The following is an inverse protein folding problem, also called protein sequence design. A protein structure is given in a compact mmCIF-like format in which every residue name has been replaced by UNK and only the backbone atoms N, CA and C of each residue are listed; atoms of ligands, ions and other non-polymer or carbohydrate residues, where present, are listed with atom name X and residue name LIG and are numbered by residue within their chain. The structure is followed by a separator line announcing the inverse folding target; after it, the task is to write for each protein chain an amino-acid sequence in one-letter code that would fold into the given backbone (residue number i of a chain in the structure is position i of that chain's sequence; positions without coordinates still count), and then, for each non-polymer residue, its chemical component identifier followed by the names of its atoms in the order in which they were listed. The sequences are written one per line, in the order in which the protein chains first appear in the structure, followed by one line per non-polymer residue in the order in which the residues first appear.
data_IF_690732241058
#
_entry.id   IF_690732241058
#
_cell.length_a   1.000
_cell.length_b   1.000
_cell.length_c   1.000
_cell.angle_alpha   90.00
_cell.angle_beta   90.00
_cell.angle_gamma   90.00
#
_symmetry.space_group_name_H-M   'P 1'
#
loop_
_entity.id
_entity.type
_entity.pdbx_description
1 polymer ?
#
# COMPACT_ATOMS: atom_id res chain seq x y z
N UNK A 1 -6.68 -51.43 63.00
CA UNK A 1 -8.28 -51.30 62.10
C UNK A 1 -8.65 -49.61 62.68
N UNK A 2 -8.36 -48.99 61.33
CA UNK A 2 -9.74 -47.45 61.24
C UNK A 2 -9.26 -46.43 62.54
N UNK A 3 -9.34 -45.55 61.68
CA UNK A 3 -9.08 -45.07 60.72
C UNK A 3 -8.85 -43.23 60.01
N UNK A 4 -8.18 -42.89 59.36
CA UNK A 4 -7.76 -41.51 59.37
C UNK A 4 -8.73 -40.96 57.92
N UNK A 5 -9.48 -39.47 57.54
CA UNK A 5 -9.79 -39.23 56.75
C UNK A 5 -9.30 -37.47 56.83
N UNK A 6 -8.79 -36.49 56.91
CA UNK A 6 -7.79 -35.85 55.65
C UNK A 6 -9.07 -34.93 55.40
N UNK A 7 -8.64 -33.52 55.42
CA UNK A 7 -9.93 -32.11 55.28
C UNK A 7 -9.74 -32.15 53.70
N UNK A 8 -10.97 -31.59 53.84
CA UNK A 8 -11.39 -31.18 51.74
C UNK A 8 -10.91 -29.95 51.33
N UNK A 9 -10.05 -29.76 50.67
CA UNK A 9 -9.71 -28.81 49.99
C UNK A 9 -10.36 -28.25 49.10
N UNK A 10 -10.82 -26.84 48.82
CA UNK A 10 -11.73 -26.52 47.92
C UNK A 10 -11.16 -26.47 46.91
N UNK A 11 -10.85 -26.69 45.54
CA UNK A 11 -10.14 -25.75 44.27
C UNK A 11 -10.28 -24.73 43.85
N UNK A 12 -10.01 -23.56 43.91
CA UNK A 12 -10.15 -22.22 43.04
C UNK A 12 -9.84 -22.40 41.93
N UNK A 13 -11.33 -21.68 41.33
CA UNK A 13 -11.22 -21.80 40.01
C UNK A 13 -10.63 -20.77 39.32
N UNK A 14 -9.71 -20.64 38.77
CA UNK A 14 -9.13 -19.37 38.70
C UNK A 14 -10.17 -18.93 37.11
N UNK A 15 -10.47 -18.25 36.56
CA UNK A 15 -11.45 -17.98 35.53
C UNK A 15 -10.55 -16.87 34.58
N UNK A 16 -9.70 -17.94 33.80
CA UNK A 16 -8.73 -17.05 32.91
C UNK A 16 -10.21 -16.24 32.01
N UNK A 17 -9.85 -14.92 31.89
CA UNK A 17 -10.51 -13.78 30.84
C UNK A 17 -10.26 -13.69 29.64
N UNK A 18 -10.44 -14.59 28.61
CA UNK A 18 -9.97 -14.71 26.93
C UNK A 18 -10.51 -13.00 26.89
N UNK A 19 -9.90 -11.81 26.83
CA UNK A 19 -10.00 -11.06 25.97
C UNK A 19 -9.95 -11.24 24.76
N UNK A 20 -10.71 -10.22 23.64
CA UNK A 20 -10.91 -10.23 22.28
C UNK A 20 -9.27 -9.56 21.93
N UNK A 21 -8.81 -10.66 21.69
CA UNK A 21 -7.31 -10.19 20.92
C UNK A 21 -7.95 -9.44 19.37
N UNK A 22 -7.59 -7.93 19.80
CA UNK A 22 -7.73 -7.56 18.47
C UNK A 22 -6.70 -7.32 17.34
N UNK A 23 -7.00 -7.96 16.23
CA UNK A 23 -5.67 -7.95 15.18
C UNK A 23 -5.91 -6.70 14.85
N UNK A 24 -4.30 -5.56 14.96
CA UNK A 24 -4.14 -4.58 14.58
C UNK A 24 -3.84 -5.21 13.01
N UNK A 25 -4.41 -4.14 12.20
CA UNK A 25 -4.50 -4.15 10.67
C UNK A 25 -2.98 -4.51 10.44
N UNK A 26 -2.86 -5.39 9.64
CA UNK A 26 -1.31 -5.65 9.53
C UNK A 26 -1.28 -4.65 8.42
N UNK A 27 -0.41 -3.51 8.33
CA UNK A 27 0.39 -2.61 7.76
C UNK A 27 1.09 -3.04 6.38
N UNK A 28 0.42 -2.72 5.21
CA UNK A 28 1.05 -2.91 4.11
C UNK A 28 2.62 -2.23 4.39
N UNK A 29 3.61 -3.82 3.74
CA UNK A 29 5.06 -3.49 4.00
C UNK A 29 5.50 -2.08 3.22
N UNK A 30 4.69 -1.96 2.18
CA UNK A 30 4.59 -0.61 1.08
C UNK A 30 4.21 0.50 1.89
N UNK A 31 3.34 0.92 3.14
CA UNK A 31 2.94 1.87 2.84
C UNK A 31 3.85 3.09 3.77
N UNK A 32 3.45 4.47 3.58
CA UNK A 32 4.50 5.34 3.51
C UNK A 32 4.51 6.57 2.53
N UNK A 33 5.58 7.35 2.79
CA UNK A 33 5.59 8.10 1.72
C UNK A 33 6.99 8.11 0.48
N UNK A 34 6.49 8.30 -0.84
CA UNK A 34 7.58 7.75 -1.97
C UNK A 34 7.66 8.70 -2.75
N UNK A 35 9.28 8.79 -3.17
CA UNK A 35 8.97 10.19 -4.44
C UNK A 35 8.91 8.99 -5.78
N UNK A 36 8.35 9.24 -7.23
CA UNK A 36 8.15 8.39 -8.12
C UNK A 36 8.74 9.75 -9.11
N UNK A 37 9.19 9.36 -9.88
CA UNK A 37 10.08 9.38 -11.49
C UNK A 37 8.98 9.04 -12.22
N UNK A 38 8.60 9.46 -13.52
CA UNK A 38 7.84 9.02 -14.51
C UNK A 38 8.71 9.58 -15.88
N UNK A 39 9.38 9.15 -16.23
CA UNK A 39 9.56 9.36 -17.57
C UNK A 39 8.75 9.23 -19.04
N UNK A 40 9.12 10.01 -20.11
CA UNK A 40 7.94 9.88 -21.37
C UNK A 40 9.24 9.54 -22.46
N UNK A 41 8.98 8.29 -23.17
CA UNK A 41 9.54 7.75 -23.29
C UNK A 41 9.00 7.56 -25.51
N UNK A 42 8.08 7.80 -25.27
CA UNK A 42 7.25 7.98 -26.79
C UNK A 42 5.85 8.48 -26.97
N UNK A 43 5.30 9.47 -27.83
CA UNK A 43 4.69 10.51 -28.05
C UNK A 43 4.47 11.60 -28.10
N UNK A 44 4.06 12.40 -27.43
CA UNK A 44 3.72 13.98 -27.52
C UNK A 44 4.39 13.90 -25.82
N UNK A 45 4.77 13.10 -24.64
CA UNK A 45 5.06 14.53 -23.71
C UNK A 45 6.38 14.23 -23.42
N UNK A 46 7.13 15.18 -22.65
CA UNK A 46 8.08 15.12 -22.64
C UNK A 46 8.89 15.47 -21.60
N UNK A 47 8.66 14.56 -20.51
CA UNK A 47 9.36 13.94 -19.16
C UNK A 47 10.18 14.16 -19.11
N UNK A 48 10.84 14.37 -17.42
CA UNK A 48 10.33 13.43 -16.75
C UNK A 48 9.52 14.30 -15.62
N UNK A 49 8.13 13.67 -15.25
CA UNK A 49 8.20 14.60 -14.39
C UNK A 49 7.89 13.53 -12.41
N UNK A 50 7.77 14.40 -11.40
CA UNK A 50 7.82 14.28 -10.25
C UNK A 50 6.86 14.01 -9.29
N UNK A 51 6.47 12.89 -9.23
CA UNK A 51 5.20 13.04 -8.00
C UNK A 51 5.25 12.70 -6.59
N UNK A 52 5.48 13.09 -5.78
CA UNK A 52 5.46 12.58 -4.05
C UNK A 52 3.80 11.99 -3.80
N UNK A 53 3.82 10.51 -3.65
CA UNK A 53 2.88 9.79 -3.10
C UNK A 53 3.13 9.17 -2.02
N UNK A 54 1.73 8.90 -1.03
CA UNK A 54 1.61 8.27 -0.14
C UNK A 54 0.82 6.62 -0.36
N UNK A 55 1.25 5.89 0.52
CA UNK A 55 0.73 4.37 0.19
C UNK A 55 0.04 4.18 1.88
N UNK A 56 -1.28 4.19 1.76
CA UNK A 56 -2.45 3.98 3.01
C UNK A 56 -2.80 2.97 3.11
N UNK A 57 -2.77 1.86 3.65
CA UNK A 57 -3.05 0.25 3.70
C UNK A 57 -3.54 -0.15 1.97
N UNK A 58 -2.04 0.07 1.66
CA UNK A 58 -1.99 -0.37 -0.16
C UNK A 58 -2.60 0.37 -0.99
N UNK A 59 -3.56 1.38 -0.53
CA UNK A 59 -4.16 2.57 -0.90
C UNK A 59 -2.98 3.46 -1.68
N UNK A 60 -3.17 3.80 -2.46
CA UNK A 60 -2.11 4.65 -3.61
C UNK A 60 -2.62 6.14 -3.93
N UNK A 61 -1.85 7.14 -2.69
CA UNK A 61 -3.14 8.23 -2.67
C UNK A 61 -1.17 9.41 -3.38
N UNK A 62 -2.34 10.70 -3.94
CA UNK A 62 -1.55 12.10 -4.30
C UNK A 62 -0.70 12.49 -2.88
N UNK A 63 0.20 12.51 -2.62
CA UNK A 63 0.33 13.35 -1.33
C UNK A 63 1.19 14.61 -1.88
N UNK A 64 0.19 15.33 -2.84
CA UNK A 64 0.96 16.62 -3.42
C UNK A 64 -0.78 17.39 -3.44
N UNK A 65 -1.42 17.18 -3.05
CA UNK A 65 -2.99 17.88 -2.85
C UNK A 65 -3.52 18.21 -4.37
N UNK A 66 -2.89 18.01 -5.74
CA UNK A 66 -3.05 17.99 -6.80
C UNK A 66 -4.58 17.67 -7.26
N UNK A 67 -5.31 17.00 -6.81
CA UNK A 67 -6.72 16.65 -7.23
C UNK A 67 -6.60 15.98 -8.40
N UNK A 68 -5.86 14.96 -8.15
CA UNK A 68 -5.74 13.66 -8.72
C UNK A 68 -6.48 12.81 -8.47
N UNK A 69 -7.81 12.15 -8.99
CA UNK A 69 -8.30 10.60 -8.92
C UNK A 69 -7.01 9.79 -9.02
N UNK A 70 -6.26 9.14 -8.36
CA UNK A 70 -5.13 8.13 -7.93
C UNK A 70 -6.17 6.91 -7.70
N UNK A 71 -6.86 6.35 -8.08
CA UNK A 71 -7.09 4.93 -7.73
C UNK A 71 -6.17 3.58 -8.50
N UNK A 72 -5.33 3.45 -7.61
CA UNK A 72 -4.22 2.45 -7.57
C UNK A 72 -3.84 2.08 -6.05
N UNK A 73 -3.17 0.69 -6.23
CA UNK A 73 -2.81 -0.23 -5.64
C UNK A 73 -1.71 -0.92 -5.14
N UNK A 74 -1.37 -1.18 -3.89
CA UNK A 74 0.02 -1.42 -3.97
C UNK A 74 -0.56 -3.04 -3.21
N UNK A 75 -0.20 -3.62 -4.31
CA UNK A 75 -0.29 -5.27 -3.48
C UNK A 75 0.54 -5.88 -2.65
N UNK A 76 -0.10 -6.78 -1.57
CA UNK A 76 0.85 -7.17 -0.66
C UNK A 76 1.95 -8.32 -1.50
N UNK A 77 2.08 -8.39 -2.83
CA UNK A 77 3.03 -8.85 -2.85
C UNK A 77 4.24 -7.61 -3.89
N UNK A 78 3.94 -6.27 -3.59
CA UNK A 78 4.33 -5.23 -4.23
C UNK A 78 3.91 -5.03 -5.64
N UNK A 79 3.18 -5.82 -5.99
CA UNK A 79 2.25 -5.41 -7.58
C UNK A 79 1.82 -4.14 -7.43
N UNK A 80 2.02 -3.11 -7.65
CA UNK A 80 0.98 -1.73 -8.49
C UNK A 80 0.39 -1.63 -9.61
N UNK A 81 -0.87 -1.53 -9.57
CA UNK A 81 -1.50 -1.22 -10.60
C UNK A 81 -2.51 0.10 -10.26
N UNK A 82 -2.88 0.67 -11.16
CA UNK A 82 -3.83 2.14 -11.28
C UNK A 82 -4.03 2.96 -12.06
N UNK A 83 -4.83 3.61 -12.25
CA UNK A 83 -5.11 4.79 -13.36
C UNK A 83 -5.33 5.49 -12.46
N UNK A 84 -4.93 6.58 -13.61
CA UNK A 84 -5.01 8.30 -12.90
C UNK A 84 -6.02 9.27 -13.74
N UNK A 85 -6.76 9.99 -13.53
CA UNK A 85 -7.82 10.60 -14.14
C UNK A 85 -7.60 12.05 -14.09
N UNK A 86 -7.45 13.16 -15.22
CA UNK A 86 -7.21 14.51 -14.98
C UNK A 86 -8.07 15.24 -16.08
N UNK A 87 -9.08 15.60 -15.91
CA UNK A 87 -10.37 15.93 -17.10
C UNK A 87 -10.78 14.63 -17.84
N UNK A 88 -10.59 14.61 -19.36
CA UNK A 88 -11.07 13.40 -19.91
C UNK A 88 -9.46 12.96 -20.11
N UNK A 89 -8.35 13.20 -19.92
CA UNK A 89 -7.46 12.16 -19.88
C UNK A 89 -7.16 11.10 -18.58
N UNK A 90 -6.92 10.18 -19.14
CA UNK A 90 -6.62 8.73 -18.49
C UNK A 90 -5.23 8.06 -18.47
N UNK A 91 -4.36 7.83 -17.43
CA UNK A 91 -3.05 7.47 -17.11
C UNK A 91 -2.95 5.85 -16.72
N UNK A 92 -3.02 4.77 -17.25
CA UNK A 92 -2.77 3.62 -16.54
C UNK A 92 -0.96 3.04 -16.44
N UNK A 93 -0.95 2.88 -14.84
CA UNK A 93 0.28 2.63 -14.41
C UNK A 93 -0.01 1.40 -13.85
N UNK A 94 1.37 0.57 -14.24
CA UNK A 94 1.99 -0.83 -14.10
C UNK A 94 3.00 -0.59 -13.21
N UNK A 95 3.42 -1.83 -12.27
CA UNK A 95 4.97 -1.73 -11.88
C UNK A 95 4.46 -2.73 -10.78
N UNK A 96 5.65 -2.72 -10.37
CA UNK A 96 6.43 -3.57 -8.41
C UNK A 96 7.59 -2.69 -7.59
N UNK A 97 6.83 -2.95 -6.19
CA UNK A 97 7.63 -2.47 -5.48
C UNK A 97 8.17 -3.81 -4.50
N UNK A 98 9.82 -3.09 -4.61
CA UNK A 98 10.86 -4.40 -3.96
C UNK A 98 11.46 -3.64 -3.02
N UNK A 99 11.39 -3.38 -1.22
CA UNK A 99 11.98 -3.20 -0.64
C UNK A 99 11.54 -1.49 -0.58
N UNK A 100 12.39 -0.63 -0.40
CA UNK A 100 12.33 0.96 -0.52
C UNK A 100 12.59 1.49 -1.94
N UNK A 101 12.25 0.66 -3.01
CA UNK A 101 12.41 1.07 -4.28
C UNK A 101 11.15 -0.04 -5.73
N UNK A 102 11.09 1.10 -6.37
CA UNK A 102 10.13 0.49 -7.14
C UNK A 102 10.40 0.84 -8.90
N UNK A 103 9.62 -0.03 -9.91
CA UNK A 103 9.72 0.53 -10.60
C UNK A 103 8.59 0.03 -11.73
N UNK A 104 7.88 0.41 -13.38
CA UNK A 104 6.71 0.08 -13.87
C UNK A 104 7.24 1.01 -15.46
N UNK A 105 5.79 0.99 -15.86
CA UNK A 105 5.64 1.58 -17.33
C UNK A 105 3.99 2.20 -17.04
N UNK A 106 3.69 3.55 -17.48
CA UNK A 106 2.76 3.97 -17.55
C UNK A 106 2.56 4.47 -19.22
N UNK A 107 1.03 4.84 -19.31
CA UNK A 107 0.44 5.34 -20.50
C UNK A 107 -0.81 5.93 -20.36
N UNK A 108 -0.70 6.97 -21.33
CA UNK A 108 -1.83 7.96 -21.49
C UNK A 108 -2.58 7.85 -22.64
N UNK A 109 -3.20 7.61 -22.88
CA UNK A 109 -4.98 7.41 -23.69
C UNK A 109 -5.26 9.28 -24.37
N UNK A 110 -5.75 8.42 -25.91
CA UNK A 110 -6.81 10.06 -25.95
C UNK A 110 -5.61 10.80 -27.04
N UNK A 111 -6.35 12.09 -27.15
CA UNK A 111 -5.73 13.05 -28.10
C UNK A 111 -4.51 12.97 -28.76
N UNK A 112 -3.86 12.88 -27.02
CA UNK A 112 -2.08 13.17 -27.65
C UNK A 112 -1.69 12.05 -26.94
N UNK A 113 -1.43 11.14 -27.16
CA UNK A 113 -1.38 9.63 -26.59
C UNK A 113 0.56 9.74 -26.04
N UNK A 114 1.19 9.03 -25.22
CA UNK A 114 2.32 9.30 -24.46
C UNK A 114 2.12 7.95 -23.90
N UNK A 115 3.94 7.25 -23.91
CA UNK A 115 3.78 6.70 -22.73
C UNK A 115 5.57 6.65 -22.13
N UNK A 116 5.45 5.75 -20.86
CA UNK A 116 6.78 5.65 -20.46
C UNK A 116 7.27 5.00 -19.31
N UNK A 117 8.73 5.28 -18.42
CA UNK A 117 8.56 4.18 -17.38
C UNK A 117 8.78 4.78 -16.16
N UNK A 118 8.47 4.26 -15.18
CA UNK A 118 8.35 4.89 -13.90
C UNK A 118 9.30 4.33 -12.97
N UNK A 119 10.32 5.26 -11.96
CA UNK A 119 10.72 4.53 -11.06
C UNK A 119 10.13 4.90 -9.35
N UNK A 120 10.56 4.51 -8.54
CA UNK A 120 10.21 4.88 -7.10
C UNK A 120 10.99 4.76 -6.03
N UNK A 121 11.00 5.40 -4.73
CA UNK A 121 12.03 5.96 -4.16
C UNK A 121 10.76 5.87 -2.58
N UNK A 122 11.72 4.93 -1.63
CA UNK A 122 10.55 5.21 -0.44
C UNK A 122 11.57 6.65 0.61
N UNK A 123 10.58 7.68 0.73
CA UNK A 123 11.33 8.85 1.11
C UNK A 123 11.50 9.41 3.09
N UNK A 124 10.88 8.34 3.47
CA UNK A 124 11.08 7.32 4.78
C UNK A 124 11.35 6.57 5.15
#
# INVERSE_FOLDING_TARGET
MTSSRFPILLPAVCLVLAGPASAAPSANRFDGAWSVVATAETGTCTGPYRYPIVIRDGVVDDAGGNGVDASGRAGADGRITGTIRSGLASVSVTGRLRGAAGQGRWSLAGISPCAGRWTARRTG
#
